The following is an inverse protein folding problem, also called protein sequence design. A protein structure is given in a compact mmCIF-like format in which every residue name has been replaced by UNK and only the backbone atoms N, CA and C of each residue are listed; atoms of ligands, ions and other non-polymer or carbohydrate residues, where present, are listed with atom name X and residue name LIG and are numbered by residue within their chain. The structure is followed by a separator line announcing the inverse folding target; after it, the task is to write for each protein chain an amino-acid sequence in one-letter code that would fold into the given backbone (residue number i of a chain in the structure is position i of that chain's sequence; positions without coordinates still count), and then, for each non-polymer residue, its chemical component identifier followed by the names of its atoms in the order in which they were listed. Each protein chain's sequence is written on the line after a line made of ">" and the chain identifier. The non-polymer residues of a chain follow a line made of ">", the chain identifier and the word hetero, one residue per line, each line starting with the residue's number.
data_IF_765426460032
#
_entry.id   IF_765426460032
#
_cell.length_a   1.000
_cell.length_b   1.000
_cell.length_c   1.000
_cell.angle_alpha   90.00
_cell.angle_beta   90.00
_cell.angle_gamma   90.00
#
_symmetry.space_group_name_H-M   'P 1'
#
loop_
_entity.id
_entity.type
_entity.pdbx_description
1 polymer ?
#
# COMPACT_ATOMS: atom_id res chain seq x y z
N UNK A 1 0.84 5.25 11.37
CA UNK A 1 -0.76 5.50 10.91
C UNK A 1 -1.19 3.96 10.01
N UNK A 2 0.15 3.14 9.69
CA UNK A 2 -0.54 2.08 9.09
C UNK A 2 -1.14 1.68 7.82
N UNK A 3 -0.87 2.51 7.34
CA UNK A 3 -2.16 2.90 5.66
C UNK A 3 -1.29 2.40 4.73
N UNK A 4 -1.61 1.79 3.74
CA UNK A 4 -1.13 1.80 2.44
C UNK A 4 -1.01 2.88 1.69
N UNK A 5 -0.12 3.45 0.94
CA UNK A 5 -0.27 4.22 -0.42
C UNK A 5 -0.53 3.35 -1.30
N UNK A 6 -1.84 4.04 -1.95
CA UNK A 6 -1.67 3.48 -3.41
C UNK A 6 -1.38 4.23 -4.67
N UNK A 7 -1.21 4.18 -5.91
CA UNK A 7 -1.05 4.85 -6.57
C UNK A 7 -1.51 4.15 -8.08
N UNK A 8 -2.04 5.12 -8.20
CA UNK A 8 -2.60 4.44 -10.14
C UNK A 8 -1.15 4.59 -10.78
N UNK A 9 -1.75 3.84 -12.07
CA UNK A 9 -0.59 4.42 -13.15
C UNK A 9 -0.59 5.41 -13.77
N UNK A 10 0.29 5.57 -14.41
CA UNK A 10 0.70 7.08 -14.78
C UNK A 10 -0.48 7.25 -15.79
N UNK A 11 -1.36 8.02 -16.44
CA UNK A 11 -2.28 7.75 -17.16
C UNK A 11 -3.91 7.73 -16.84
N UNK A 12 -3.62 6.65 -15.40
CA UNK A 12 -5.04 6.19 -14.91
C UNK A 12 -5.52 6.93 -13.68
N UNK A 13 -6.74 7.19 -13.81
CA UNK A 13 -7.47 7.45 -12.50
C UNK A 13 -9.04 7.09 -12.42
N UNK A 14 -9.83 7.66 -11.09
CA UNK A 14 -10.85 6.75 -11.09
C UNK A 14 -11.78 7.10 -12.24
N UNK A 15 -12.05 7.85 -13.00
CA UNK A 15 -13.07 8.24 -13.76
C UNK A 15 -12.87 6.75 -15.55
N UNK A 16 -11.20 7.25 -15.56
CA UNK A 16 -10.82 6.14 -17.09
C UNK A 16 -10.91 4.90 -16.30
N UNK A 17 -10.87 4.41 -15.41
CA UNK A 17 -11.03 3.04 -14.93
C UNK A 17 -12.51 2.83 -14.94
N UNK A 18 -13.06 3.77 -14.87
CA UNK A 18 -14.69 3.49 -14.32
C UNK A 18 -15.27 3.06 -13.43
N UNK A 19 -14.62 3.96 -12.37
CA UNK A 19 -14.42 3.37 -10.89
C UNK A 19 -15.65 4.20 -9.85
N UNK A 20 -16.85 3.79 -9.66
CA UNK A 20 -17.53 4.31 -8.82
C UNK A 20 -17.64 5.11 -7.29
N UNK A 21 -16.50 4.26 -6.70
CA UNK A 21 -16.12 4.25 -5.30
C UNK A 21 -17.26 3.09 -4.36
N UNK A 22 -18.04 2.65 -5.09
CA UNK A 22 -19.01 1.57 -4.59
C UNK A 22 -18.92 0.25 -4.30
N UNK A 23 -17.84 0.49 -5.33
CA UNK A 23 -17.29 -1.49 -5.01
C UNK A 23 -17.00 -1.81 -4.32
N UNK A 24 -16.66 -2.82 -4.17
CA UNK A 24 -15.83 -3.53 -3.01
C UNK A 24 -14.53 -4.03 -3.73
N UNK A 25 -13.15 -3.27 -2.83
CA UNK A 25 -11.92 -3.48 -3.36
C UNK A 25 -10.97 -4.69 -2.76
N UNK A 26 -10.58 -5.57 -3.52
CA UNK A 26 -9.64 -6.24 -2.67
C UNK A 26 -8.20 -6.10 -3.59
N UNK A 27 -7.58 -5.98 -2.50
CA UNK A 27 -5.99 -5.58 -2.84
C UNK A 27 -5.06 -6.89 -2.72
N UNK A 28 -4.48 -7.31 -3.82
CA UNK A 28 -3.31 -8.67 -3.97
C UNK A 28 -2.09 -8.68 -3.07
N UNK A 29 -2.16 -8.22 -1.91
CA UNK A 29 -0.59 -7.60 -1.28
C UNK A 29 -0.22 -8.82 -0.51
N UNK A 30 1.11 -9.44 -0.49
CA UNK A 30 1.77 -10.11 0.31
C UNK A 30 1.36 -9.77 2.27
N UNK A 31 0.80 -11.23 2.49
CA UNK A 31 0.41 -10.87 4.23
C UNK A 31 1.82 -10.74 5.16
N UNK A 32 3.22 -10.98 4.51
CA UNK A 32 4.17 -10.44 5.16
C UNK A 32 5.07 -9.42 4.42
N UNK A 33 4.93 -7.99 5.45
CA UNK A 33 5.84 -7.07 4.99
C UNK A 33 7.00 -7.49 4.28
N UNK A 34 8.07 -8.20 4.91
CA UNK A 34 9.40 -8.01 4.30
C UNK A 34 9.31 -8.41 3.09
N UNK A 35 7.60 -9.41 2.24
CA UNK A 35 8.20 -9.57 0.77
C UNK A 35 7.62 -8.30 0.10
N UNK A 36 7.31 -7.39 0.43
CA UNK A 36 6.51 -6.09 -0.36
C UNK A 36 8.38 -5.04 -0.28
N UNK A 37 8.23 -4.71 -1.60
CA UNK A 37 9.04 -3.80 -1.63
C UNK A 37 9.15 -2.47 -2.17
N UNK A 38 9.71 -1.36 -2.29
CA UNK A 38 9.43 0.26 -2.47
C UNK A 38 8.84 0.05 -3.57
N UNK A 39 7.86 0.85 -4.50
CA UNK A 39 7.58 1.03 -5.63
C UNK A 39 6.72 -0.09 -6.21
N UNK A 40 6.49 -1.67 -5.57
CA UNK A 40 6.43 -2.62 -5.94
C UNK A 40 4.63 -2.72 -6.45
N UNK A 41 4.22 -2.92 -7.67
CA UNK A 41 3.07 -3.10 -8.28
C UNK A 41 2.22 -3.94 -7.59
N UNK A 42 0.97 -3.79 -7.43
CA UNK A 42 -0.08 -4.98 -6.86
C UNK A 42 -1.77 -4.66 -7.46
N UNK A 43 -1.93 -5.87 -8.01
CA UNK A 43 -3.02 -6.01 -7.99
C UNK A 43 -4.45 -5.83 -7.51
N UNK A 44 -5.31 -5.06 -8.37
CA UNK A 44 -6.46 -4.45 -7.46
C UNK A 44 -7.91 -4.92 -7.85
N UNK A 45 -8.37 -5.68 -7.54
CA UNK A 45 -9.91 -6.45 -8.32
C UNK A 45 -11.43 -5.79 -7.24
N UNK A 46 -12.23 -5.26 -8.49
CA UNK A 46 -13.22 -5.47 -7.67
C UNK A 46 -14.20 -6.20 -7.84
N UNK A 47 -15.24 -6.10 -7.20
CA UNK A 47 -16.48 -6.93 -6.79
C UNK A 47 -17.39 -7.43 -8.12
N UNK A 48 -17.28 -6.48 -8.72
CA UNK A 48 -18.00 -6.05 -10.29
C UNK A 48 -16.80 -6.44 -11.18
N UNK A 49 -15.59 -7.33 -11.15
CA UNK A 49 -15.09 -7.82 -11.83
C UNK A 49 -13.86 -7.34 -12.67
N UNK A 50 -13.28 -5.75 -12.29
CA UNK A 50 -12.99 -5.27 -12.62
C UNK A 50 -11.34 -5.36 -12.30
N UNK A 51 -10.53 -5.61 -12.62
CA UNK A 51 -8.82 -5.59 -12.15
C UNK A 51 -7.94 -4.31 -12.92
N UNK A 52 -6.82 -3.87 -11.93
CA UNK A 52 -6.28 -2.81 -12.62
C UNK A 52 -5.12 -2.63 -11.51
N UNK A 53 -3.94 -2.01 -12.34
CA UNK A 53 -2.52 -2.09 -11.43
C UNK A 53 -2.15 -1.07 -10.78
N UNK A 54 -1.97 -1.10 -9.41
CA UNK A 54 -1.75 0.26 -8.59
C UNK A 54 -0.07 -0.12 -7.90
N UNK A 55 0.58 0.96 -8.15
CA UNK A 55 2.04 1.41 -7.40
C UNK A 55 1.48 1.54 -5.95
N UNK A 56 2.38 0.69 -4.90
CA UNK A 56 2.56 0.73 -3.79
C UNK A 56 3.22 2.09 -3.49
N UNK A 57 3.48 2.86 -2.83
CA UNK A 57 3.94 4.29 -2.75
C UNK A 57 5.11 4.52 -1.59
N UNK A 58 5.55 2.73 -0.84
CA UNK A 58 6.81 3.10 -0.10
C UNK A 58 7.81 3.23 -0.92
N UNK A 59 8.35 4.46 -0.90
CA UNK A 59 9.46 5.00 -1.53
C UNK A 59 11.22 4.68 -1.01
N UNK A 60 10.75 4.32 0.43
CA UNK A 60 12.21 3.73 0.68
C UNK A 60 11.78 2.56 2.04
N UNK A 61 13.04 1.92 2.05
CA UNK A 61 12.44 0.42 3.13
C UNK A 61 12.87 0.99 4.68
N UNK A 62 12.71 2.04 5.06
CA UNK A 62 12.86 2.92 6.32
C UNK A 62 11.05 3.43 6.28
N UNK A 63 10.51 3.24 5.58
CA UNK A 63 8.53 3.67 5.61
C UNK A 63 7.92 2.29 5.67
N UNK A 64 8.39 1.02 5.05
CA UNK A 64 7.87 -0.32 5.02
C UNK A 64 8.59 -0.87 6.30
N UNK A 65 9.44 -0.37 7.21
CA UNK A 65 9.82 -0.61 8.66
C UNK A 65 9.12 0.53 9.45
N UNK A 66 8.86 1.67 9.07
CA UNK A 66 7.82 2.17 9.75
C UNK A 66 6.03 1.45 9.73
N UNK A 67 5.48 1.31 8.43
CA UNK A 67 4.70 0.29 8.05
C UNK A 67 4.45 -0.76 8.99
N UNK A 68 5.46 -0.98 9.25
CA UNK A 68 5.40 -2.42 10.53
C UNK A 68 5.67 -2.22 11.81
N UNK A 69 6.08 -1.67 12.32
CA UNK A 69 5.99 -1.20 13.28
C UNK A 69 4.65 0.10 14.01
N UNK A 70 3.74 0.15 12.96
CA UNK A 70 2.44 0.75 13.14
C UNK A 70 2.68 1.98 13.08
N UNK A 71 3.92 2.70 12.93
CA UNK A 71 4.04 4.16 12.24
C UNK A 71 5.60 4.27 13.47
N UNK A 72 6.34 5.96 12.55
CA UNK A 72 7.35 5.90 13.13
C UNK A 72 7.42 6.67 14.57
N UNK A 73 6.39 6.78 14.93
CA UNK A 73 6.48 7.04 16.27
C UNK A 73 6.80 5.21 17.31
N UNK A 74 5.84 5.03 17.12
CA UNK A 74 6.09 3.49 17.72
C UNK A 74 7.27 3.15 17.16
N UNK A 75 7.99 3.31 15.89
CA UNK A 75 9.45 2.68 16.01
C UNK A 75 10.44 3.18 16.38
N UNK A 76 10.38 4.45 16.84
CA UNK A 76 11.27 5.24 17.39
C UNK A 76 11.33 5.06 19.24
N UNK A 77 9.64 5.00 19.50
CA UNK A 77 9.93 4.48 21.31
C UNK A 77 10.32 3.42 20.90
N UNK A 78 10.12 2.22 20.39
CA UNK A 78 11.21 0.75 20.67
C UNK A 78 12.50 0.89 20.48
N UNK A 79 13.16 1.63 19.82
CA UNK A 79 14.18 1.70 19.40
C UNK A 79 15.00 2.70 20.83
N UNK A 80 14.28 3.66 20.98
CA UNK A 80 14.84 4.29 22.83
C UNK A 80 15.10 3.27 23.51
N UNK A 81 13.65 2.55 23.89
CA UNK A 81 14.18 1.61 25.16
C UNK A 81 14.95 0.16 24.78
N UNK A 82 15.21 0.08 23.73
CA UNK A 82 16.41 -1.40 22.86
C UNK A 82 17.70 -0.59 23.75
N UNK A 83 18.14 0.93 23.65
CA UNK A 83 19.23 1.29 24.72
C UNK A 83 19.08 1.58 26.01
#
# INVERSE_FOLDING_TARGET
>A
MGIIPLCFKAGQDADTLGLTGHERYSIDLPSNIDEIRPGQDVTITTDNGKSFICTVRFDTEVELAYFNHGGILQYAIRNLMKQ
#
